data_IF_884463539078
#
_entry.id   IF_884463539078
#
_cell.length_a   1.000
_cell.length_b   1.000
_cell.length_c   1.000
_cell.angle_alpha   90.00
_cell.angle_beta   90.00
_cell.angle_gamma   90.00
#
_symmetry.space_group_name_H-M   'P 1'
#
loop_
_entity.id
_entity.type
_entity.pdbx_description
1 polymer ?
#
# COMPACT_ATOMS: atom_id res chain seq x y z
N UNK A 1 17.88 12.69 12.90
CA UNK A 1 16.38 12.83 12.76
C UNK A 1 15.49 13.35 12.98
N UNK A 2 15.72 13.51 14.80
CA UNK A 2 14.72 14.59 15.84
C UNK A 2 14.19 15.70 15.29
N UNK A 3 13.26 15.35 15.48
CA UNK A 3 12.33 16.36 16.02
C UNK A 3 10.78 15.98 13.66
N UNK A 4 11.54 14.90 13.72
CA UNK A 4 10.28 14.56 12.76
C UNK A 4 9.34 13.63 13.44
N UNK A 5 7.96 13.57 12.79
CA UNK A 5 7.43 12.48 12.55
C UNK A 5 7.58 11.31 12.46
N UNK A 6 6.76 9.93 12.66
CA UNK A 6 7.54 8.37 11.90
C UNK A 6 6.95 8.64 10.54
N UNK A 7 5.96 9.18 9.72
CA UNK A 7 5.78 9.53 8.50
C UNK A 7 6.80 10.15 7.37
N UNK A 8 7.79 11.15 8.28
CA UNK A 8 8.27 12.34 7.58
C UNK A 8 9.44 11.55 7.53
N UNK A 9 10.13 11.00 8.58
CA UNK A 9 11.45 9.97 9.01
C UNK A 9 11.27 9.00 7.88
N UNK A 10 10.13 8.25 7.88
CA UNK A 10 10.02 7.32 6.80
C UNK A 10 10.01 7.86 5.41
N UNK A 11 9.71 8.81 4.79
CA UNK A 11 9.89 9.97 3.83
C UNK A 11 11.69 9.84 3.09
N UNK A 12 11.79 10.61 4.41
CA UNK A 12 13.36 10.80 4.15
C UNK A 12 14.15 9.40 3.67
N UNK A 13 13.95 8.51 4.79
CA UNK A 13 14.75 7.13 4.75
C UNK A 13 13.98 6.45 3.00
N UNK A 14 13.54 6.62 2.66
CA UNK A 14 12.83 6.38 1.37
C UNK A 14 13.76 6.98 0.06
N UNK A 15 13.95 8.65 0.33
CA UNK A 15 14.61 9.39 -0.62
C UNK A 15 16.02 8.94 -0.22
N UNK A 16 16.24 8.53 0.86
CA UNK A 16 17.77 8.14 0.54
C UNK A 16 18.16 7.00 0.75
N UNK A 17 17.38 5.47 0.68
CA UNK A 17 17.40 4.51 -0.27
C UNK A 17 17.44 5.02 -1.79
N UNK A 18 16.18 5.92 -2.55
CA UNK A 18 16.14 6.02 -3.76
C UNK A 18 17.91 6.84 -4.27
N UNK A 19 18.33 7.29 -3.59
CA UNK A 19 19.85 8.17 -3.71
C UNK A 19 20.81 6.94 -3.94
N UNK A 20 21.14 6.19 -2.86
CA UNK A 20 21.80 4.99 -2.33
C UNK A 20 21.65 3.69 -3.40
N UNK A 21 20.33 3.43 -4.02
CA UNK A 21 20.44 2.72 -5.24
C UNK A 21 20.76 3.52 -6.71
N UNK A 22 21.04 4.90 -6.71
CA UNK A 22 21.05 5.25 -8.21
C UNK A 22 19.94 6.11 -8.47
N UNK A 23 19.08 5.73 -8.08
CA UNK A 23 17.72 6.39 -8.48
C UNK A 23 17.40 7.50 -9.29
N UNK A 24 18.15 8.50 -7.68
CA UNK A 24 18.08 9.76 -7.68
C UNK A 24 18.85 10.55 -7.53
N UNK A 25 19.65 11.81 -8.08
CA UNK A 25 20.91 12.31 -7.33
C UNK A 25 20.71 13.01 -6.46
N UNK A 26 21.92 14.19 -6.20
CA UNK A 26 22.49 14.43 -4.97
C UNK A 26 20.95 15.80 -4.95
N UNK A 27 21.18 16.22 -5.96
CA UNK A 27 20.15 17.37 -5.89
C UNK A 27 18.72 17.18 -5.59
N UNK A 28 18.19 16.18 -5.87
CA UNK A 28 17.10 15.30 -6.38
C UNK A 28 17.05 15.01 -4.97
N UNK A 29 17.66 14.31 -4.07
CA UNK A 29 17.40 14.39 -2.75
C UNK A 29 17.19 15.60 -1.46
N UNK A 30 18.10 16.39 -2.12
CA UNK A 30 18.07 17.45 -1.08
C UNK A 30 16.61 18.04 -1.35
N UNK A 31 15.77 18.48 -3.08
CA UNK A 31 14.93 18.56 -3.10
C UNK A 31 13.66 18.22 -2.48
N UNK A 32 13.76 16.30 -2.99
CA UNK A 32 12.60 15.49 -1.93
C UNK A 32 12.45 15.43 -0.24
N UNK A 33 13.90 15.97 0.21
CA UNK A 33 13.85 15.79 1.65
C UNK A 33 13.42 17.20 2.14
N UNK A 34 13.99 18.37 1.41
CA UNK A 34 13.23 20.10 1.55
C UNK A 34 11.72 19.96 1.37
N UNK A 35 10.86 19.15 0.56
CA UNK A 35 9.35 18.97 0.62
C UNK A 35 8.84 18.25 1.57
N UNK A 36 9.80 17.53 2.60
CA UNK A 36 8.81 16.68 3.46
C UNK A 36 9.04 17.57 5.07
N UNK A 37 10.79 18.07 5.08
CA UNK A 37 10.87 18.43 6.31
C UNK A 37 10.73 20.20 6.02
N UNK A 38 9.82 20.86 4.84
CA UNK A 38 9.71 21.83 4.62
C UNK A 38 10.61 23.21 4.27
N UNK A 39 12.11 22.81 4.55
CA UNK A 39 12.98 23.63 4.21
C UNK A 39 14.47 23.16 3.65
N UNK A 40 15.18 23.70 2.92
CA UNK A 40 16.11 23.31 1.66
C UNK A 40 17.55 23.52 3.17
N UNK A 41 17.90 24.15 3.77
CA UNK A 41 18.22 24.85 4.94
C UNK A 41 18.14 23.28 6.31
N UNK A 42 17.06 22.58 6.23
CA UNK A 42 16.74 21.46 7.34
C UNK A 42 16.99 20.23 6.34
N UNK A 43 17.01 20.27 5.32
CA UNK A 43 17.14 18.89 4.65
C UNK A 43 18.90 18.95 4.30
N UNK A 44 19.55 19.96 3.94
CA UNK A 44 20.61 19.57 4.09
C UNK A 44 21.45 19.54 5.55
N UNK A 45 20.96 20.25 6.40
CA UNK A 45 21.68 19.53 7.62
C UNK A 45 21.59 18.29 8.21
N UNK A 46 20.01 18.09 7.72
CA UNK A 46 19.80 16.38 8.44
C UNK A 46 20.48 15.70 7.45
N UNK A 47 20.84 15.69 6.12
CA UNK A 47 21.39 15.10 5.20
C UNK A 47 23.05 14.50 5.49
N UNK A 48 23.56 16.35 6.01
CA UNK A 48 25.03 16.03 6.40
C UNK A 48 24.64 14.84 7.56
N UNK A 49 24.36 14.42 8.12
CA UNK A 49 24.46 13.78 9.31
C UNK A 49 23.97 11.79 9.46
N UNK A 50 23.41 11.94 7.91
CA UNK A 50 23.46 10.85 6.78
C UNK A 50 24.34 9.81 6.18
N UNK A 51 24.45 8.66 6.44
CA UNK A 51 25.52 7.58 5.84
C UNK A 51 24.92 7.79 4.09
N UNK A 52 25.58 9.12 3.20
CA UNK A 52 24.78 8.57 1.84
C UNK A 52 25.95 7.81 0.68
N UNK A 53 26.75 6.40 1.61
CA UNK A 53 27.34 6.02 0.46
C UNK A 53 26.58 4.84 -0.17
N UNK A 54 26.69 5.10 -2.00
CA UNK A 54 26.14 4.54 -2.26
C UNK A 54 26.07 2.84 -2.25
N UNK A 55 25.03 2.18 -2.48
CA UNK A 55 25.28 0.40 -2.30
C UNK A 55 25.80 0.14 -3.71
N UNK A 56 27.15 -0.54 -3.53
CA UNK A 56 27.88 -1.24 -4.02
C UNK A 56 27.12 -2.03 -5.40
N UNK A 57 27.00 -1.52 -6.37
CA UNK A 57 26.31 -2.27 -7.30
C UNK A 57 26.34 -4.32 -7.66
N UNK A 58 25.88 -4.77 -6.79
CA UNK A 58 25.86 -6.35 -7.22
C UNK A 58 24.77 -6.01 -8.42
N UNK A 59 25.43 -6.03 -9.34
CA UNK A 59 24.59 -6.70 -10.95
C UNK A 59 24.12 -8.36 -10.89
N UNK A 60 23.01 -8.24 -10.18
CA UNK A 60 22.02 -9.76 -10.26
C UNK A 60 21.54 -9.87 -11.77
N UNK A 61 22.60 -10.90 -12.39
CA UNK A 61 21.97 -11.57 -13.50
C UNK A 61 20.96 -12.73 -12.88
N UNK A 62 19.62 -12.54 -13.31
CA UNK A 62 18.37 -12.86 -12.72
C UNK A 62 19.07 -14.88 -12.63
N UNK A 63 19.35 -15.72 -11.52
CA UNK A 63 19.52 -16.98 -11.61
C UNK A 63 18.10 -18.01 -11.65
N UNK A 64 17.50 -17.90 -12.51
CA UNK A 64 16.36 -18.74 -12.14
C UNK A 64 16.41 -19.72 -11.02
N UNK A 65 15.05 -20.54 -10.17
CA UNK A 65 14.85 -21.13 -9.91
C UNK A 65 15.36 -21.62 -8.16
N UNK A 66 14.39 -21.19 -7.09
CA UNK A 66 13.78 -22.20 -6.15
C UNK A 66 12.72 -22.08 -5.82
N UNK A 67 12.17 -23.48 -5.96
CA UNK A 67 10.01 -23.51 -5.40
C UNK A 67 10.03 -23.54 -3.82
N UNK A 68 8.96 -22.21 -4.04
CA UNK A 68 7.89 -21.86 -2.93
C UNK A 68 7.29 -23.07 -2.95
N UNK A 69 7.38 -24.03 -1.35
CA UNK A 69 6.59 -25.16 -1.56
C UNK A 69 5.38 -24.79 -0.89
N UNK A 70 4.23 -24.78 -1.51
CA UNK A 70 2.74 -24.02 -1.56
C UNK A 70 2.46 -25.51 -0.18
N UNK A 71 2.46 -25.39 0.96
CA UNK A 71 1.48 -26.38 1.94
C UNK A 71 -0.11 -25.89 1.06
N UNK A 72 -0.70 -27.69 0.37
CA UNK A 72 -1.62 -27.83 -0.07
C UNK A 72 -2.94 -28.03 0.91
N UNK A 73 -4.06 -27.27 1.53
CA UNK A 73 -5.27 -27.46 2.18
C UNK A 73 -6.59 -27.27 1.08
N UNK A 74 -7.48 -28.38 0.73
CA UNK A 74 -8.34 -29.26 -0.13
C UNK A 74 -9.35 -28.13 -0.47
N UNK A 75 -9.69 -27.76 -1.32
CA UNK A 75 -10.89 -27.87 -2.29
C UNK A 75 -12.11 -26.74 -1.76
N UNK A 76 -11.84 -25.73 -2.79
CA UNK A 76 -12.64 -24.77 -3.09
C UNK A 76 -13.31 -24.59 -4.95
N UNK A 77 -14.24 -24.84 -5.27
CA UNK A 77 -13.97 -24.89 -6.91
C UNK A 77 -13.89 -23.68 -6.51
N UNK A 78 -13.12 -23.79 -8.20
CA UNK A 78 -12.55 -22.37 -8.36
C UNK A 78 -13.86 -21.68 -9.53
N UNK A 79 -14.32 -20.45 -9.11
CA UNK A 79 -15.33 -19.39 -9.96
C UNK A 79 -14.32 -19.15 -11.28
N UNK A 80 -14.41 -19.43 -12.97
CA UNK A 80 -13.26 -19.08 -13.94
C UNK A 80 -13.13 -17.19 -13.37
N UNK A 81 -12.98 -16.63 -12.91
CA UNK A 81 -11.87 -15.10 -12.34
C UNK A 81 -10.93 -14.71 -12.18
N UNK A 82 -9.85 -15.37 -13.05
CA UNK A 82 -8.25 -15.06 -13.64
C UNK A 82 -7.45 -15.09 -14.57
N UNK A 83 -8.03 -14.57 -15.90
CA UNK A 83 -7.22 -13.82 -16.43
C UNK A 83 -6.25 -13.08 -15.99
N UNK A 84 -4.95 -13.02 -15.74
CA UNK A 84 -4.04 -12.09 -15.24
C UNK A 84 -4.32 -11.03 -15.50
N UNK A 85 -4.32 -9.82 -14.96
CA UNK A 85 -4.52 -8.64 -15.27
C UNK A 85 -3.52 -8.68 -16.86
N UNK A 86 -3.64 -7.91 -17.94
CA UNK A 86 -2.49 -7.75 -18.95
C UNK A 86 -1.56 -7.08 -18.51
N UNK A 87 -0.30 -7.09 -19.19
CA UNK A 87 0.98 -6.37 -18.91
C UNK A 87 0.83 -5.25 -19.17
N UNK A 88 0.83 -4.16 -17.76
CA UNK A 88 0.86 -2.59 -17.66
C UNK A 88 1.12 -2.43 -19.30
N UNK A 89 0.67 -1.06 -19.45
CA UNK A 89 0.84 -0.02 -20.89
C UNK A 89 2.19 0.50 -20.26
N UNK A 90 2.75 1.41 -21.36
CA UNK A 90 3.36 2.14 -20.77
C UNK A 90 3.02 3.46 -19.51
N UNK A 91 1.79 3.19 -19.59
CA UNK A 91 1.33 4.20 -18.45
C UNK A 91 1.13 3.16 -17.65
N UNK A 92 1.60 2.57 -17.06
CA UNK A 92 0.94 1.97 -15.89
C UNK A 92 -0.24 1.35 -15.65
N UNK A 93 -1.26 1.31 -16.54
CA UNK A 93 -2.74 1.43 -16.87
C UNK A 93 -3.16 0.01 -17.26
N UNK A 94 -3.66 -1.04 -16.32
CA UNK A 94 -3.67 -2.30 -16.57
C UNK A 94 -5.29 -2.45 -17.07
N UNK A 95 -6.22 -1.60 -16.22
CA UNK A 95 -7.75 -1.76 -16.52
C UNK A 95 -8.34 0.17 -16.73
N UNK A 96 -8.63 0.10 -17.97
CA UNK A 96 -9.30 1.45 -18.19
C UNK A 96 -10.58 2.03 -17.59
N UNK A 97 -10.86 3.09 -16.87
CA UNK A 97 -11.91 3.52 -16.39
C UNK A 97 -12.79 3.10 -17.39
N UNK A 98 -13.19 3.23 -18.80
CA UNK A 98 -13.89 2.73 -19.81
C UNK A 98 -14.50 0.93 -19.37
N UNK A 99 -13.57 0.10 -18.64
CA UNK A 99 -13.94 -1.31 -18.85
C UNK A 99 -15.13 -1.83 -18.71
N UNK A 100 -15.93 -2.72 -19.42
CA UNK A 100 -17.27 -2.38 -19.35
C UNK A 100 -17.74 -3.93 -18.14
N UNK A 101 -16.63 -3.92 -17.21
CA UNK A 101 -16.89 -4.65 -16.46
C UNK A 101 -17.44 -4.09 -14.54
N UNK A 102 -16.57 -2.43 -14.92
CA UNK A 102 -16.57 -1.92 -14.09
C UNK A 102 -17.74 -0.78 -14.05
N UNK A 103 -17.98 -0.05 -13.32
CA UNK A 103 -18.22 1.82 -13.27
C UNK A 103 -17.47 2.07 -12.28
N UNK A 104 -16.96 3.58 -12.39
CA UNK A 104 -15.86 4.52 -11.98
C UNK A 104 -16.92 5.67 -11.21
N UNK A 105 -16.22 5.73 -10.40
CA UNK A 105 -17.03 7.32 -9.53
C UNK A 105 -15.79 8.05 -8.65
N UNK A 106 -16.23 8.93 -8.47
CA UNK A 106 -15.58 9.68 -7.41
C UNK A 106 -16.79 10.39 -6.32
N UNK A 107 -17.44 9.84 -5.73
CA UNK A 107 -18.04 10.36 -4.50
C UNK A 107 -17.06 11.39 -3.34
N UNK A 108 -18.00 12.36 -3.12
CA UNK A 108 -17.76 13.37 -1.79
C UNK A 108 -17.90 11.99 -0.83
N UNK A 109 -16.78 11.36 0.24
CA UNK A 109 -17.04 10.98 1.33
C UNK A 109 -16.54 11.74 2.68
N UNK A 110 -17.36 12.04 3.62
CA UNK A 110 -17.12 12.58 4.63
C UNK A 110 -16.17 12.17 5.94
N UNK A 111 -15.14 12.87 5.79
CA UNK A 111 -14.69 12.27 6.78
C UNK A 111 -15.05 12.00 8.48
N UNK A 112 -14.71 11.87 9.47
CA UNK A 112 -15.30 11.87 11.08
C UNK A 112 -15.62 13.37 11.00
N UNK A 113 -14.47 14.17 10.99
CA UNK A 113 -14.69 15.65 11.35
C UNK A 113 -15.71 16.24 10.27
N UNK A 114 -16.42 15.71 10.02
CA UNK A 114 -17.50 16.20 8.83
C UNK A 114 -16.12 17.05 7.34
N UNK A 115 -15.25 16.60 7.30
CA UNK A 115 -14.31 17.02 6.17
C UNK A 115 -14.91 16.43 4.94
N UNK A 116 -15.22 17.12 3.93
CA UNK A 116 -15.20 16.18 2.32
C UNK A 116 -13.73 15.78 2.24
N UNK A 117 -13.64 14.26 1.65
CA UNK A 117 -12.90 13.64 1.40
C UNK A 117 -12.68 13.21 0.09
N UNK A 118 -11.75 13.60 -1.03
CA UNK A 118 -11.67 13.06 -2.23
C UNK A 118 -11.69 11.47 -2.10
N UNK A 119 -13.00 10.65 -2.91
CA UNK A 119 -12.51 9.18 -2.99
C UNK A 119 -12.32 9.24 -4.42
N UNK A 120 -11.56 8.03 -4.93
CA UNK A 120 -11.95 7.13 -6.08
C UNK A 120 -12.80 5.48 -5.93
N UNK A 121 -13.44 5.42 -6.43
CA UNK A 121 -14.96 4.43 -6.45
C UNK A 121 -14.58 3.24 -7.55
N UNK A 122 -14.40 2.28 -7.40
CA UNK A 122 -14.51 1.26 -8.60
C UNK A 122 -15.28 0.38 -8.17
N UNK A 123 -16.84 -0.38 -9.29
CA UNK A 123 -17.42 -1.23 -8.47
C UNK A 123 -17.74 -2.18 -9.50
N UNK A 124 -17.80 -3.51 -9.29
CA UNK A 124 -17.97 -4.44 -10.41
C UNK A 124 -19.60 -4.41 -10.72
N UNK A 125 -19.81 -4.47 -12.01
CA UNK A 125 -21.06 -4.63 -12.62
C UNK A 125 -21.54 -6.44 -12.33
N UNK A 126 -21.80 -6.37 -11.09
CA UNK A 126 -22.50 -7.87 -11.04
C UNK A 126 -24.12 -7.28 -9.96
N UNK A 127 -24.80 -8.68 -10.20
CA UNK A 127 -26.12 -8.74 -9.36
C UNK A 127 -25.45 -9.00 -7.96
N UNK A 128 -26.14 -8.37 -6.94
CA UNK A 128 -26.34 -8.32 -5.42
C UNK A 128 -25.12 -8.01 -4.47
N UNK A 129 -24.53 -7.76 -4.10
CA UNK A 129 -23.85 -6.83 -2.98
C UNK A 129 -22.53 -7.94 -2.81
N UNK A 130 -21.40 -7.54 -3.10
CA UNK A 130 -19.84 -7.98 -2.57
C UNK A 130 -19.06 -7.50 -1.74
N UNK A 131 -18.26 -7.91 -1.06
CA UNK A 131 -17.13 -7.12 -0.45
C UNK A 131 -16.63 -5.99 -0.70
N UNK A 132 -16.19 -5.09 0.09
CA UNK A 132 -15.28 -3.73 0.17
C UNK A 132 -13.85 -4.12 0.00
N UNK A 133 -12.83 -2.94 -0.57
CA UNK A 133 -11.71 -3.42 -0.42
C UNK A 133 -11.30 -1.86 -0.20
N UNK A 134 -10.12 -1.30 0.90
CA UNK A 134 -9.63 -0.07 1.04
C UNK A 134 -8.40 -0.14 0.35
N UNK A 135 -8.09 0.39 -0.93
CA UNK A 135 -6.51 0.28 -1.33
C UNK A 135 -5.72 1.91 -1.44
N UNK A 136 -5.04 1.53 -0.21
CA UNK A 136 -4.37 2.60 0.40
C UNK A 136 -3.34 3.16 -0.28
N UNK A 137 -3.33 4.40 -0.66
CA UNK A 137 -2.05 4.83 -1.74
C UNK A 137 -0.50 4.73 -0.78
N UNK A 138 0.40 5.07 -1.79
CA UNK A 138 2.06 5.79 -1.69
C UNK A 138 2.33 7.01 -1.18
N UNK A 139 3.31 7.00 -1.05
CA UNK A 139 3.67 8.17 -0.75
C UNK A 139 3.41 9.85 -1.55
N UNK A 140 3.02 9.07 -2.86
CA UNK A 140 2.40 10.10 -3.96
C UNK A 140 1.43 10.74 -3.95
N UNK A 141 0.29 10.16 -3.30
CA UNK A 141 -0.76 10.35 -3.15
C UNK A 141 -1.65 9.44 -4.38
N UNK A 142 -2.88 10.10 -4.27
CA UNK A 142 -3.71 9.08 -5.34
C UNK A 142 -3.31 9.63 -6.77
N UNK A 143 -1.84 8.25 -7.04
CA UNK A 143 -1.96 8.40 -8.55
C UNK A 143 -2.57 7.99 -9.36
N UNK A 144 -2.23 7.84 -10.59
CA UNK A 144 -2.95 6.87 -11.68
C UNK A 144 -2.86 5.43 -11.72
N UNK A 145 -1.74 4.95 -10.92
CA UNK A 145 -1.33 3.49 -10.50
C UNK A 145 -2.13 3.33 -9.58
N UNK A 146 -2.59 3.96 -8.85
CA UNK A 146 -3.57 3.31 -7.38
C UNK A 146 -4.78 3.32 -8.05
N UNK A 147 -5.09 4.46 -9.30
CA UNK A 147 -6.79 4.63 -9.48
C UNK A 147 -6.61 3.01 -9.89
N UNK A 148 -5.83 2.79 -11.23
CA UNK A 148 -5.42 1.53 -11.77
C UNK A 148 -5.67 0.14 -10.62
N UNK A 149 -4.77 0.04 -10.11
CA UNK A 149 -5.14 -0.79 -8.69
C UNK A 149 -6.59 -0.95 -8.41
N UNK A 150 -7.27 0.26 -7.77
CA UNK A 150 -8.83 0.10 -7.14
C UNK A 150 -10.12 -0.20 -8.44
N UNK A 151 -9.11 0.21 -9.59
CA UNK A 151 -10.36 -0.75 -10.66
C UNK A 151 -9.59 -1.95 -10.84
N UNK A 152 -8.46 -2.64 -10.64
CA UNK A 152 -7.91 -3.86 -10.74
C UNK A 152 -9.11 -4.85 -9.48
N UNK A 153 -9.12 -4.50 -8.43
CA UNK A 153 -9.44 -4.76 -7.57
C UNK A 153 -10.73 -4.64 -7.76
N UNK A 154 -11.52 -3.55 -8.27
CA UNK A 154 -13.06 -3.73 -8.78
C UNK A 154 -13.24 -5.02 -10.10
N UNK A 155 -12.59 -5.26 -10.65
CA UNK A 155 -12.47 -6.47 -11.87
C UNK A 155 -12.19 -7.81 -11.18
N UNK A 156 -11.94 -7.97 -10.00
CA UNK A 156 -11.76 -8.81 -9.29
C UNK A 156 -12.54 -9.58 -8.31
N UNK A 157 -13.77 -8.45 -8.33
CA UNK A 157 -15.20 -8.70 -8.22
C UNK A 157 -15.11 -8.43 -6.29
N UNK A 158 -14.11 -7.25 -6.28
CA UNK A 158 -14.63 -6.21 -4.77
C UNK A 158 -15.23 -4.47 -5.15
N UNK A 159 -15.69 -4.34 -3.93
CA UNK A 159 -15.88 -2.56 -4.50
C UNK A 159 -14.81 -1.82 -4.06
N UNK A 160 -14.31 -1.65 -4.50
CA UNK A 160 -13.02 -0.68 -4.53
C UNK A 160 -12.94 0.62 -3.97
N UNK A 161 -12.46 1.04 -3.10
CA UNK A 161 -11.71 2.92 -2.50
C UNK A 161 -10.54 2.79 -2.18
N UNK A 162 -9.87 4.04 -2.63
CA UNK A 162 -8.96 5.28 -2.59
C UNK A 162 -9.52 6.06 -2.31
N UNK A 163 -9.34 6.46 -0.80
CA UNK A 163 -9.43 7.93 -0.57
C UNK A 163 -7.88 8.76 -0.44
N UNK A 164 -7.73 10.20 -0.91
CA UNK A 164 -6.84 11.22 -1.39
C UNK A 164 -6.50 12.00 0.51
N UNK A 165 -5.40 11.06 0.96
CA UNK A 165 -5.14 12.12 2.21
C UNK A 165 -4.85 13.44 1.93
N UNK A 166 -4.34 13.86 0.99
CA UNK A 166 -4.47 15.55 0.80
C UNK A 166 -5.69 16.14 0.17
N UNK A 167 -6.81 15.50 0.63
CA UNK A 167 -7.99 16.03 0.10
C UNK A 167 -8.21 17.10 0.78
N UNK A 168 -7.84 17.70 1.90
CA UNK A 168 -7.84 18.86 2.85
C UNK A 168 -7.48 19.96 1.78
N UNK A 169 -6.75 19.80 1.36
CA UNK A 169 -5.34 20.69 0.79
C UNK A 169 -5.68 20.54 -0.68
N UNK A 170 -6.91 20.27 -1.73
CA UNK A 170 -7.46 20.30 -2.51
C UNK A 170 -6.83 19.07 -3.32
N UNK A 171 -6.36 18.20 -2.78
CA UNK A 171 -5.99 16.81 -3.40
C UNK A 171 -4.83 16.81 -4.00
N UNK A 172 -4.20 15.54 -4.16
CA UNK A 172 -2.81 15.35 -4.56
C UNK A 172 -2.88 16.18 -6.28
N UNK A 173 -3.49 16.07 -7.55
CA UNK A 173 -3.61 16.51 -8.12
C UNK A 173 -3.04 18.11 -8.38
N UNK A 174 -3.37 19.10 -7.70
CA UNK A 174 -3.41 20.31 -7.31
C UNK A 174 -2.22 20.93 -6.52
N UNK A 175 -1.72 19.96 -5.59
CA UNK A 175 -0.67 19.84 -4.92
C UNK A 175 0.58 19.44 -5.46
N UNK A 176 0.54 18.52 -6.45
CA UNK A 176 2.14 17.89 -7.17
C UNK A 176 3.39 17.60 -6.39
N UNK A 177 3.95 18.16 -6.71
CA UNK A 177 5.34 17.94 -6.11
C UNK A 177 4.92 17.84 -4.66
N UNK A 178 4.58 18.81 -3.99
CA UNK A 178 4.04 19.29 -2.47
C UNK A 178 3.21 18.59 -2.23
N UNK A 179 2.91 16.95 -2.40
CA UNK A 179 1.99 16.22 -1.87
C UNK A 179 2.55 15.15 -0.67
N UNK A 180 3.81 15.01 -0.97
CA UNK A 180 4.77 13.93 0.46
C UNK A 180 4.87 14.31 1.37
N UNK A 181 4.93 16.12 0.91
CA UNK A 181 5.43 17.26 2.58
C UNK A 181 3.66 16.89 3.21
N UNK A 182 3.07 17.19 2.13
CA UNK A 182 1.23 17.43 2.61
C UNK A 182 0.95 16.30 3.27
N UNK A 183 1.18 14.65 3.03
CA UNK A 183 1.06 13.53 3.65
C UNK A 183 2.18 13.34 5.12
N UNK A 184 3.33 14.10 4.68
CA UNK A 184 4.19 13.73 5.83
C UNK A 184 4.23 15.00 7.11
N UNK A 185 2.87 15.74 7.03
CA UNK A 185 2.19 16.45 7.31
C UNK A 185 1.25 15.72 8.82
N UNK A 186 0.66 15.10 8.14
CA UNK A 186 -0.95 14.43 8.87
C UNK A 186 -0.60 14.18 9.71
N UNK A 187 -1.06 14.11 11.03
CA UNK A 187 -1.35 13.12 12.21
C UNK A 187 -1.70 12.12 11.81
N UNK A 188 -1.14 10.67 12.90
CA UNK A 188 -1.72 9.29 12.49
C UNK A 188 -3.21 9.21 12.82
N UNK A 189 -3.77 10.21 14.07
CA UNK A 189 -5.44 10.33 13.88
C UNK A 189 -5.99 10.88 12.86
N UNK A 190 -5.57 11.87 12.33
CA UNK A 190 -6.26 12.45 10.82
C UNK A 190 -6.21 11.18 9.85
N UNK A 191 -5.11 10.40 9.99
CA UNK A 191 -4.87 9.55 8.44
C UNK A 191 -6.18 7.97 8.63
N UNK A 192 -5.90 7.61 10.43
CA UNK A 192 -6.94 6.65 10.48
C UNK A 192 -8.65 7.34 10.69
N UNK A 193 -8.81 8.12 10.96
CA UNK A 193 -10.25 8.80 11.01
C UNK A 193 -10.57 8.83 9.09
N UNK A 194 -9.54 8.59 8.20
CA UNK A 194 -9.80 9.19 6.98
C UNK A 194 -9.89 7.95 6.25
N UNK A 195 -9.24 7.04 6.90
CA UNK A 195 -9.42 5.76 6.69
C UNK A 195 -10.49 5.15 7.13
N UNK A 196 -10.98 5.45 8.34
CA UNK A 196 -12.18 4.94 9.08
C UNK A 196 -13.60 5.21 8.15
N UNK A 197 -13.60 6.60 7.79
CA UNK A 197 -14.56 6.92 6.84
C UNK A 197 -14.75 6.50 5.50
N UNK A 198 -13.58 5.62 4.85
CA UNK A 198 -13.60 4.93 3.92
C UNK A 198 -14.24 3.61 4.21
N UNK A 199 -13.65 3.01 5.17
CA UNK A 199 -14.14 1.64 6.06
C UNK A 199 -15.76 1.70 6.10
N UNK A 200 -16.33 3.04 6.81
CA UNK A 200 -17.83 2.91 7.03
C UNK A 200 -18.42 3.40 5.43
N UNK A 201 -17.96 3.85 4.53
CA UNK A 201 -18.48 3.84 3.62
C UNK A 201 -18.82 2.63 2.90
N UNK A 202 -17.27 1.68 2.68
CA UNK A 202 -17.72 0.10 2.14
C UNK A 202 -18.75 -0.93 2.89
N UNK A 203 -18.48 -0.54 4.26
CA UNK A 203 -19.87 -0.82 5.07
C UNK A 203 -21.20 -0.78 4.83
N UNK A 204 -21.58 0.80 4.42
CA UNK A 204 -22.75 0.64 4.36
C UNK A 204 -23.00 0.28 2.88
N UNK A 205 -22.13 0.88 1.63
CA UNK A 205 -22.25 0.49 0.22
C UNK A 205 -22.21 -1.31 -0.38
N UNK A 206 -21.06 -1.97 0.54
CA UNK A 206 -21.18 -3.49 0.26
C UNK A 206 -22.01 -4.05 0.93
N UNK A 207 -21.24 -5.82 0.86
CA UNK A 207 -21.85 -6.77 1.66
C UNK A 207 -21.74 -6.39 3.39
N UNK A 208 -20.56 -5.43 3.78
CA UNK A 208 -20.32 -5.33 5.14
C UNK A 208 -18.47 -6.00 5.22
N UNK A 209 -18.52 -6.76 5.06
CA UNK A 209 -17.18 -7.38 4.73
C UNK A 209 -16.21 -6.37 4.05
N UNK A 210 -15.21 -6.07 4.80
CA UNK A 210 -14.18 -5.08 3.96
C UNK A 210 -12.74 -5.55 4.84
N UNK A 211 -11.78 -5.03 3.50
CA UNK A 211 -10.56 -5.40 3.15
C UNK A 211 -9.57 -4.37 3.09
N UNK A 212 -8.37 -4.04 3.64
CA UNK A 212 -7.13 -3.18 3.26
C UNK A 212 -6.37 -4.04 2.45
N UNK A 213 -5.76 -3.54 1.25
CA UNK A 213 -4.78 -3.33 0.54
C UNK A 213 -3.41 -2.00 0.59
N UNK A 214 -2.27 -1.60 0.58
CA UNK A 214 -1.96 -0.70 0.77
C UNK A 214 -0.25 -0.75 0.45
N UNK A 215 0.21 -0.30 -0.22
CA UNK A 215 1.37 -0.46 -0.92
C UNK A 215 2.47 0.95 -0.34
N UNK A 216 3.75 0.55 0.45
CA UNK A 216 4.67 1.51 0.61
C UNK A 216 4.29 1.94 2.24
N UNK A 217 4.34 3.11 1.92
CA UNK A 217 3.58 4.30 3.06
C UNK A 217 2.24 3.68 3.45
N UNK A 218 1.32 2.98 2.31
CA UNK A 218 0.33 2.91 2.20
C UNK A 218 0.18 1.59 3.23
N UNK A 219 1.08 0.89 2.98
CA UNK A 219 1.61 -0.50 3.17
C UNK A 219 1.52 -0.55 5.29
N UNK A 220 2.14 0.64 5.56
CA UNK A 220 2.38 1.00 6.58
C UNK A 220 1.19 1.46 7.43
N UNK A 221 0.39 2.47 6.41
CA UNK A 221 -0.95 2.40 6.83
C UNK A 221 -2.02 1.62 7.35
N UNK A 222 -2.19 0.21 6.30
CA UNK A 222 -2.25 -0.77 7.02
C UNK A 222 -2.22 -1.83 7.96
N UNK A 223 -1.04 -1.65 8.25
CA UNK A 223 -0.42 -1.63 9.88
C UNK A 223 -1.04 -1.01 10.92
N UNK A 224 -0.92 0.36 10.70
CA UNK A 224 -1.44 1.41 11.92
C UNK A 224 -3.12 0.83 12.21
N UNK A 225 -4.11 1.01 10.82
CA UNK A 225 -5.42 0.16 10.88
C UNK A 225 -5.53 -0.97 11.53
N UNK A 226 -4.24 -2.26 11.59
CA UNK A 226 -4.89 -3.44 12.69
C UNK A 226 -3.74 -2.96 14.18
N UNK A 227 -3.31 -2.10 14.53
CA UNK A 227 -2.72 -1.73 15.29
C UNK A 227 -3.73 -0.88 15.79
N UNK A 228 -4.72 -0.15 15.07
CA UNK A 228 -5.79 0.82 15.93
C UNK A 228 -6.87 -0.24 16.10
N UNK A 229 -7.24 -1.18 15.46
CA UNK A 229 -8.42 -2.40 16.09
C UNK A 229 -9.40 -1.94 15.07
N UNK A 230 -9.13 -1.47 13.92
CA UNK A 230 -10.16 -1.37 12.82
C UNK A 230 -10.82 -2.80 12.92
N UNK A 231 -12.25 -2.64 12.26
CA UNK A 231 -13.06 -3.49 12.04
C UNK A 231 -12.74 -4.34 10.22
N UNK A 232 -11.87 -4.23 9.88
CA UNK A 232 -11.53 -5.44 8.92
C UNK A 232 -11.11 -7.16 8.98
N UNK A 233 -11.89 -7.56 7.87
CA UNK A 233 -11.81 -8.95 7.84
C UNK A 233 -10.71 -9.53 7.38
N UNK A 234 -9.81 -8.69 5.54
CA UNK A 234 -8.48 -9.05 5.20
C UNK A 234 -7.64 -7.92 5.59
N UNK A 235 -6.29 -8.30 5.09
CA UNK A 235 -5.19 -7.42 5.26
C UNK A 235 -4.28 -8.04 4.44
N UNK A 236 -3.74 -6.84 3.50
CA UNK A 236 -2.61 -7.01 2.76
C UNK A 236 -1.75 -5.87 2.67
N UNK A 237 -1.03 -5.79 3.94
CA UNK A 237 0.28 -4.87 3.60
C UNK A 237 1.42 -5.34 2.81
N UNK A 238 1.95 -4.06 1.55
CA UNK A 238 3.13 -4.38 0.87
C UNK A 238 3.75 -3.41 1.63
N UNK A 239 5.32 -4.00 1.60
CA UNK A 239 6.77 -3.21 1.90
C UNK A 239 6.19 -2.48 2.88
N UNK A 240 5.47 -1.74 3.66
CA UNK A 240 5.18 -1.05 4.13
C UNK A 240 6.10 -1.58 5.72
N UNK A 241 6.18 0.25 6.21
CA UNK A 241 7.36 0.32 7.70
C UNK A 241 6.24 -0.35 8.78
N UNK A 242 6.77 -0.88 9.55
CA UNK A 242 6.36 -1.05 11.00
C UNK A 242 5.90 -0.11 11.61
N UNK A 243 4.54 0.37 12.35
CA UNK A 243 4.41 1.06 12.70
C UNK A 243 4.84 1.37 14.86
N UNK A 244 4.76 2.42 15.01
CA UNK A 244 5.55 2.57 16.43
C UNK A 244 5.01 1.82 17.73
N UNK A 245 3.52 1.71 17.38
CA UNK A 245 2.75 0.94 18.55
C UNK A 245 1.95 -0.59 17.91
N UNK A 246 3.36 -1.49 16.76
CA UNK A 246 2.96 -2.03 16.14
C UNK A 246 2.77 -3.60 17.36
N UNK A 247 3.16 -3.30 18.82
CA UNK A 247 2.83 -4.57 19.95
C UNK A 247 1.35 -4.68 19.84
N UNK A 248 0.40 -3.76 19.76
CA UNK A 248 -1.11 -3.26 19.21
C UNK A 248 -1.62 -4.24 18.89
N UNK A 249 -1.21 -4.71 17.63
CA UNK A 249 -1.57 -5.81 16.81
C UNK A 249 -1.89 -6.68 17.25
N UNK A 250 -1.04 -7.55 18.33
CA UNK A 250 -1.65 -8.78 19.01
C UNK A 250 -2.63 -8.77 19.68
N UNK A 251 -3.35 -7.61 20.21
CA UNK A 251 -4.33 -7.43 21.00
C UNK A 251 -5.26 -7.13 20.24
N UNK A 252 -5.75 -6.27 19.14
CA UNK A 252 -6.47 -5.57 18.98
C UNK A 252 -7.11 -6.25 17.41
N UNK A 253 -6.17 -6.47 16.37
CA UNK A 253 -6.38 -7.17 15.01
C UNK A 253 -7.25 -8.52 15.31
N UNK A 254 -8.19 -8.40 13.97
CA UNK A 254 -9.39 -9.57 13.96
C UNK A 254 -9.02 -9.74 12.31
N UNK A 255 -8.40 -9.02 11.59
CA UNK A 255 -8.27 -9.25 10.31
C UNK A 255 -7.29 -10.10 9.91
N UNK A 256 -7.76 -11.48 9.20
CA UNK A 256 -6.55 -12.05 8.06
C UNK A 256 -5.68 -11.71 7.42
N UNK A 257 -4.55 -11.72 7.57
CA UNK A 257 -3.11 -10.73 7.52
C UNK A 257 -2.49 -11.54 6.26
N UNK A 258 -2.27 -11.17 4.93
CA UNK A 258 -1.06 -11.16 4.27
C UNK A 258 -0.21 -10.53 4.40
N UNK A 259 1.25 -10.45 4.49
CA UNK A 259 2.51 -9.63 4.81
C UNK A 259 2.93 -9.61 3.24
N UNK A 260 3.28 -8.58 2.74
CA UNK A 260 4.23 -8.98 1.81
C UNK A 260 5.34 -8.28 1.45
N UNK A 261 6.62 -8.89 1.60
CA UNK A 261 7.69 -7.82 1.26
C UNK A 261 8.54 -8.31 0.88
N UNK A 262 9.94 -7.22 -0.15
CA UNK A 262 11.20 -7.21 -0.99
C UNK A 262 11.94 -8.26 -0.23
N UNK A 263 12.82 -8.92 -0.78
CA UNK A 263 14.07 -9.26 0.17
C UNK A 263 15.03 -7.96 -0.01
N UNK A 264 15.12 -7.60 -1.05
CA UNK A 264 16.43 -6.58 -1.16
C UNK A 264 15.93 -5.34 -0.33
N UNK A 265 14.43 -5.36 0.16
CA UNK A 265 14.47 -3.71 0.61
C UNK A 265 14.60 -4.51 2.46
N UNK A 266 15.95 -4.06 2.60
CA UNK A 266 16.68 -4.80 3.95
C UNK A 266 15.85 -4.36 4.79
N UNK A 267 15.75 -3.16 5.08
CA UNK A 267 15.16 -2.23 6.52
C UNK A 267 13.54 -2.50 6.42
N UNK A 268 12.64 -2.69 5.65
CA UNK A 268 11.41 -2.90 5.68
C UNK A 268 11.15 -4.74 6.20
N UNK A 269 12.26 -5.56 5.43
CA UNK A 269 11.80 -6.90 5.40
C UNK A 269 12.59 -7.56 7.35
N UNK A 270 13.18 -6.62 7.84
CA UNK A 270 13.87 -6.86 8.97
C UNK A 270 12.93 -6.69 9.80
N UNK A 271 11.41 -6.29 9.70
CA UNK A 271 10.80 -6.19 10.77
C UNK A 271 9.53 -7.12 10.40
N UNK A 272 9.69 -8.19 9.74
CA UNK A 272 8.75 -9.12 9.28
C UNK A 272 8.54 -10.57 10.59
N UNK A 273 9.41 -10.84 11.04
CA UNK A 273 9.30 -11.65 12.08
C UNK A 273 8.83 -11.18 13.29
N UNK A 274 8.84 -9.59 13.80
CA UNK A 274 8.10 -9.17 15.06
C UNK A 274 6.71 -9.48 14.36
N UNK A 275 6.14 -8.75 13.40
CA UNK A 275 4.92 -8.47 12.64
C UNK A 275 3.96 -9.88 13.04
N UNK A 276 4.86 -10.74 12.23
CA UNK A 276 4.47 -12.02 12.06
C UNK A 276 4.30 -12.72 13.75
N UNK A 277 5.03 -12.67 14.55
CA UNK A 277 4.80 -12.66 16.14
C UNK A 277 3.53 -11.93 16.71
N UNK A 278 3.16 -10.83 16.24
CA UNK A 278 1.84 -9.77 16.59
C UNK A 278 0.75 -10.49 16.33
N UNK A 279 0.79 -11.01 14.72
CA UNK A 279 -0.30 -11.58 14.04
C UNK A 279 -0.54 -13.32 14.46
N UNK A 280 0.57 -13.97 14.67
CA UNK A 280 0.02 -15.14 15.74
C UNK A 280 -0.34 -14.82 17.22
N UNK A 281 -0.09 -13.79 17.65
CA UNK A 281 -0.54 -13.58 19.15
C UNK A 281 -1.60 -12.91 19.07
N UNK A 282 -2.47 -12.48 18.10
CA UNK A 282 -3.64 -12.01 17.81
C UNK A 282 -4.53 -13.23 17.51
N UNK A 283 -4.22 -14.09 17.09
CA UNK A 283 -4.54 -15.98 16.66
C UNK A 283 -5.13 -15.56 15.62
N UNK A 284 -5.02 -14.74 14.87
CA UNK A 284 -5.64 -14.55 13.61
C UNK A 284 -5.08 -15.15 12.05
N UNK A 285 -5.48 -15.83 11.04
CA UNK A 285 -4.88 -16.22 10.28
C UNK A 285 -4.13 -15.60 9.10
N UNK A 286 -2.58 -15.81 9.46
CA UNK A 286 -1.91 -14.82 8.54
C UNK A 286 -0.77 -15.76 7.59
N UNK A 287 -0.45 -15.06 6.41
CA UNK A 287 1.01 -15.27 5.68
C UNK A 287 2.01 -14.05 5.55
N UNK A 288 3.34 -14.24 5.76
CA UNK A 288 4.23 -13.55 5.42
C UNK A 288 4.90 -14.26 4.02
N UNK A 289 4.88 -13.16 3.09
CA UNK A 289 5.25 -13.59 1.49
C UNK A 289 6.82 -12.71 1.38
N UNK A 290 7.58 -13.24 1.36
CA UNK A 290 8.83 -12.80 1.07
C UNK A 290 9.50 -12.75 -0.44
N UNK A 291 9.69 -11.66 -1.60
CA UNK A 291 9.49 -11.97 -2.61
C UNK A 291 11.19 -11.94 -3.06
N UNK A 292 11.72 -13.31 -3.51
CA UNK A 292 13.21 -13.08 -3.71
C UNK A 292 13.40 -11.95 -4.58
N UNK A 293 15.02 -11.01 -5.21
CA UNK A 293 15.53 -10.54 -5.48
C UNK A 293 14.69 -8.86 -5.95
N UNK A 294 14.24 -8.89 -5.09
CA UNK A 294 13.17 -7.58 -5.54
C UNK A 294 13.42 -6.76 -4.80
N UNK A 295 13.27 -5.44 -4.74
CA UNK A 295 13.48 -4.12 -3.95
C UNK A 295 11.60 -3.84 -3.80
N UNK A 296 12.21 -2.67 -2.44
CA UNK A 296 10.96 -2.01 -2.10
C UNK A 296 9.99 -0.93 -3.70
N UNK A 297 8.74 -0.98 -3.76
CA UNK A 297 7.99 -0.66 -4.61
C UNK A 297 7.80 -1.85 -5.88
N UNK A 298 8.37 -3.03 -5.80
CA UNK A 298 8.60 -4.06 -6.97
C UNK A 298 7.15 -4.25 -7.57
N UNK A 299 6.10 -3.66 -7.27
CA UNK A 299 4.69 -3.75 -7.29
C UNK A 299 4.07 -2.62 -8.32
N UNK A 300 4.60 -1.48 -7.97
CA UNK A 300 4.47 -0.37 -9.22
C UNK A 300 4.72 -0.03 -9.90
N UNK A 301 3.70 -0.63 -11.44
CA UNK A 301 4.06 -0.61 -12.40
C UNK A 301 4.62 0.36 -13.42
N UNK A 302 4.94 1.93 -12.49
CA UNK A 302 4.96 3.19 -12.87
C UNK A 302 6.41 3.15 -12.60
N UNK A 303 7.21 2.66 -11.77
CA UNK A 303 8.09 2.63 -10.86
C UNK A 303 9.79 2.00 -11.89
N UNK A 304 10.89 2.50 -11.21
CA UNK A 304 11.78 2.19 -11.99
C UNK A 304 12.58 0.21 -11.33
N UNK A 305 11.73 0.19 -10.01
CA UNK A 305 11.58 -1.18 -9.51
C UNK A 305 10.47 -1.93 -10.15
N UNK A 306 10.10 -1.88 -10.95
CA UNK A 306 8.87 -2.55 -10.83
C UNK A 306 9.17 -4.26 -11.84
N UNK A 307 9.17 -5.32 -11.05
CA UNK A 307 9.33 -6.86 -10.97
C UNK A 307 7.89 -7.07 -11.65
N UNK A 308 7.54 -7.34 -12.83
CA UNK A 308 6.57 -7.96 -12.88
C UNK A 308 5.86 -8.95 -12.43
N UNK A 309 6.76 -10.04 -12.56
CA UNK A 309 6.28 -11.26 -11.90
C UNK A 309 5.82 -11.62 -10.93
N UNK A 310 6.77 -10.67 -9.73
CA UNK A 310 6.62 -10.66 -8.51
C UNK A 310 5.07 -9.80 -8.07
N UNK A 311 4.93 -8.70 -8.65
CA UNK A 311 4.07 -7.94 -8.72
C UNK A 311 2.55 -8.66 -9.04
N UNK A 312 2.57 -9.84 -10.28
CA UNK A 312 1.46 -10.55 -10.87
C UNK A 312 1.27 -11.61 -9.62
N UNK A 313 2.47 -12.33 -9.03
CA UNK A 313 2.39 -13.59 -8.12
C UNK A 313 1.73 -12.53 -6.67
N UNK A 314 2.59 -11.67 -6.14
CA UNK A 314 1.98 -11.21 -5.35
C UNK A 314 0.27 -10.72 -4.78
N UNK A 315 -0.20 -9.85 -6.50
CA UNK A 315 -1.66 -9.34 -6.71
C UNK A 315 -2.33 -10.84 -6.71
N UNK A 316 -1.86 -11.91 -7.38
CA UNK A 316 -3.06 -13.01 -7.30
C UNK A 316 -2.96 -13.41 -6.12
N UNK A 317 -2.08 -13.59 -4.93
CA UNK A 317 -2.04 -14.02 -3.73
C UNK A 317 -3.05 -13.51 -2.72
N UNK A 318 -2.94 -11.89 -3.31
CA UNK A 318 -4.16 -10.82 -2.34
C UNK A 318 -5.22 -11.13 -2.70
N UNK A 319 -5.66 -11.60 -3.89
CA UNK A 319 -7.06 -11.21 -4.49
C UNK A 319 -7.29 -13.13 -3.68
N UNK A 320 -6.52 -13.81 -4.20
CA UNK A 320 -7.47 -15.06 -3.40
C UNK A 320 -7.32 -14.83 -2.17
N UNK A 321 -6.58 -14.33 -1.23
CA UNK A 321 -6.49 -14.09 0.18
C UNK A 321 -7.82 -13.26 0.52
N UNK A 322 -8.20 -11.87 -0.60
CA UNK A 322 -9.75 -12.03 -0.09
C UNK A 322 -10.60 -12.33 -0.59
N UNK A 323 -10.61 -13.21 -1.33
CA UNK A 323 -11.87 -14.00 -1.39
C UNK A 323 -11.97 -15.06 -0.82
N UNK A 324 -11.07 -15.94 -0.10
CA UNK A 324 -11.13 -16.74 1.28
C UNK A 324 -11.59 -16.18 2.68
N UNK A 325 -11.20 -14.67 2.43
CA UNK A 325 -11.99 -14.12 3.55
C UNK A 325 -12.80 -13.39 4.27
N UNK A 326 -13.50 -12.28 2.84
CA UNK A 326 -14.00 -11.45 2.80
C UNK A 326 -15.33 -12.06 2.43
N UNK A 327 -15.74 -13.44 1.31
CA UNK A 327 -16.25 -13.52 0.83
C UNK A 327 -17.55 -15.02 1.12
N UNK A 328 -16.35 -15.24 2.44
CA UNK A 328 -17.31 -16.78 3.43
C UNK A 328 -18.41 -15.64 4.50
#
# INVERSE_FOLDING_TARGET
MDGLNDTQRYFVEEHIEDFRDGLIGRRELIRRVAIVVGSAAAATTLLAACDLSPRSGGSATPTASTSVTASSSPGLVAQPFATPPPAATADGVTVKESDPRITVSRPEIKGTDGAPLMAYVAKPIVSGRVPGVIVIHENRGQTEHIRDVVRRAATAGFVAVNIDLTARQGGGDKLGDAVTGAIGNLSLNQKLDDHTAALSYLKANTSGAVGAVGFCFGGGEVWNLLAAGADLRGAAPYYGPQPANYQDIGGKTKAATLAVYAEQDTRITATAPQMEEQLKKAGVPNQILVFPGVNHAFHNDTGARYAPEAAQKAWVATIEWFRKYLVS
#
